data_IF_201262961004
#
_entry.id   IF_201262961004
#
_cell.length_a   1.000
_cell.length_b   1.000
_cell.length_c   1.000
_cell.angle_alpha   90.00
_cell.angle_beta   90.00
_cell.angle_gamma   90.00
#
_symmetry.space_group_name_H-M   'P 1'
#
loop_
_entity.id
_entity.type
_entity.pdbx_description
1 polymer ?
#
# COMPACT_ATOMS: atom_id res chain seq x y z
N UNK A 1 -0.31 -4.35 -0.68
CA UNK A 1 1.67 -3.90 -1.56
C UNK A 1 0.97 -2.43 -1.52
N UNK A 2 1.60 -1.11 -0.92
CA UNK A 2 1.42 -0.02 -1.98
C UNK A 2 2.30 0.75 -2.73
N UNK A 3 2.74 1.22 -3.93
CA UNK A 3 3.75 2.10 -4.48
C UNK A 3 3.32 3.40 -4.07
N UNK A 4 4.14 4.27 -3.16
CA UNK A 4 3.77 5.67 -3.05
C UNK A 4 5.46 6.06 -2.67
N UNK A 5 5.54 7.69 -3.11
CA UNK A 5 6.29 8.59 -2.58
C UNK A 5 6.15 9.36 -2.13
N UNK A 6 6.97 10.42 -1.18
CA UNK A 6 6.78 11.71 -0.61
C UNK A 6 6.11 12.71 -1.42
N UNK A 7 6.46 13.31 -2.66
CA UNK A 7 6.24 14.10 -3.58
C UNK A 7 4.55 13.34 -4.23
N UNK A 8 3.85 12.91 -3.71
CA UNK A 8 2.52 12.24 -4.19
C UNK A 8 1.50 12.74 -3.51
N UNK A 9 0.78 13.71 -3.74
CA UNK A 9 -0.39 14.40 -2.99
C UNK A 9 -1.54 13.03 -2.83
N UNK A 10 -1.75 12.38 -3.64
CA UNK A 10 -2.70 11.16 -3.65
C UNK A 10 -2.18 10.17 -2.65
N UNK A 11 -0.75 9.93 -2.73
CA UNK A 11 -0.52 9.24 -1.74
C UNK A 11 -0.62 9.19 -0.49
N UNK A 12 -0.26 10.57 -0.22
CA UNK A 12 -0.41 11.15 1.36
C UNK A 12 -2.06 11.28 1.76
N UNK A 13 -2.56 10.71 0.71
CA UNK A 13 -4.87 11.13 1.40
C UNK A 13 -4.77 9.48 1.48
N UNK A 14 -4.08 8.29 0.84
CA UNK A 14 -4.76 7.27 1.07
C UNK A 14 -3.96 6.51 2.28
N UNK A 15 -3.00 7.19 3.14
CA UNK A 15 -2.32 6.72 4.15
C UNK A 15 -3.57 6.40 5.80
N UNK A 16 -4.04 7.71 5.45
CA UNK A 16 -5.43 6.91 6.92
C UNK A 16 -5.76 5.58 6.73
N UNK A 17 -6.21 5.99 5.06
CA UNK A 17 -7.34 4.62 5.20
C UNK A 17 -6.27 3.16 5.35
N UNK A 18 -5.09 3.41 5.06
CA UNK A 18 -4.17 2.13 4.86
C UNK A 18 -3.88 1.68 6.02
N UNK A 19 -3.42 2.85 7.06
CA UNK A 19 -3.63 2.51 8.70
C UNK A 19 -4.48 2.29 9.40
N UNK A 20 -5.78 2.39 8.87
CA UNK A 20 -6.76 1.91 9.63
C UNK A 20 -7.09 0.97 8.71
N UNK A 21 -6.72 0.61 7.99
CA UNK A 21 -7.30 -1.15 7.44
C UNK A 21 -5.95 -2.24 8.02
N UNK A 22 -4.52 -1.49 8.60
CA UNK A 22 -3.48 -2.37 9.27
C UNK A 22 -4.32 -2.35 10.39
N UNK A 23 -4.95 -1.42 11.56
CA UNK A 23 -5.33 -1.80 12.33
C UNK A 23 -6.23 -2.68 12.71
N UNK A 24 -7.18 -2.37 11.96
CA UNK A 24 -8.46 -3.18 11.88
C UNK A 24 -8.46 -4.45 11.64
N UNK A 25 -7.56 -4.88 10.13
CA UNK A 25 -7.34 -6.14 10.15
C UNK A 25 -6.05 -7.23 10.03
N UNK A 26 -4.97 -6.35 10.88
CA UNK A 26 -3.55 -7.19 10.64
C UNK A 26 -3.61 -8.34 11.44
N UNK A 27 -4.67 -8.68 12.82
CA UNK A 27 -5.01 -9.81 13.68
C UNK A 27 -5.89 -10.73 13.07
N UNK A 28 -6.10 -10.58 11.53
CA UNK A 28 -6.87 -11.50 11.11
C UNK A 28 -6.07 -11.89 9.11
N UNK A 29 -4.71 -11.29 9.52
CA UNK A 29 -3.42 -11.80 8.76
C UNK A 29 -3.52 -10.79 7.78
N UNK A 30 -4.12 -9.93 7.61
CA UNK A 30 -3.70 -8.57 6.55
C UNK A 30 -2.10 -8.23 7.10
N UNK A 31 -1.51 -8.15 5.93
CA UNK A 31 -0.09 -7.70 6.44
C UNK A 31 0.07 -6.36 5.29
N UNK A 32 -0.04 -5.47 5.63
CA UNK A 32 0.10 -4.08 4.49
C UNK A 32 1.58 -3.52 4.61
N UNK A 33 1.81 -3.49 3.59
CA UNK A 33 3.44 -3.11 3.03
C UNK A 33 3.40 -1.78 1.71
N UNK A 34 4.35 -0.67 2.53
CA UNK A 34 4.29 0.43 1.28
C UNK A 34 5.85 0.29 0.77
N UNK A 35 5.92 0.35 -0.47
CA UNK A 35 7.08 0.31 -1.18
C UNK A 35 7.21 1.64 -1.50
N UNK A 36 8.26 2.20 -0.85
CA UNK A 36 8.93 3.94 -1.42
C UNK A 36 9.22 3.86 -2.34
N UNK A 37 9.50 4.71 -3.94
CA UNK A 37 9.67 4.79 -4.79
C UNK A 37 10.67 6.04 -4.72
N UNK A 38 10.94 6.97 -3.94
CA UNK A 38 11.91 8.36 -3.63
C UNK A 38 13.34 7.83 -3.77
N UNK A 39 13.86 8.49 -4.77
CA UNK A 39 14.97 8.38 -5.32
C UNK A 39 16.07 8.43 -3.91
N UNK A 40 16.08 9.34 -3.07
CA UNK A 40 16.40 9.77 -1.66
C UNK A 40 15.75 8.87 -0.50
N UNK A 41 16.36 8.14 -0.02
CA UNK A 41 15.59 7.57 1.63
C UNK A 41 15.37 8.94 2.69
N UNK A 42 16.27 9.34 2.76
CA UNK A 42 16.18 10.58 3.44
C UNK A 42 14.65 11.43 3.37
N UNK A 43 14.20 11.35 1.91
CA UNK A 43 12.87 12.54 1.67
C UNK A 43 11.90 11.34 1.83
N UNK A 44 12.02 10.05 1.92
CA UNK A 44 10.92 9.22 2.65
C UNK A 44 10.81 8.99 4.62
N UNK A 45 12.56 9.15 4.73
CA UNK A 45 12.23 9.10 6.53
C UNK A 45 11.65 10.74 6.85
N UNK A 46 12.05 11.68 6.60
CA UNK A 46 11.71 13.16 6.74
C UNK A 46 9.86 12.72 6.56
N UNK A 47 9.37 12.68 5.68
CA UNK A 47 7.99 12.11 5.64
C UNK A 47 7.24 11.86 6.47
N UNK A 48 7.80 10.80 6.74
CA UNK A 48 7.27 9.30 7.77
C UNK A 48 7.78 10.07 9.17
N UNK A 49 8.58 10.74 9.24
CA UNK A 49 8.42 11.52 10.54
C UNK A 49 7.29 12.57 11.09
N UNK A 50 6.98 13.15 9.85
CA UNK A 50 5.66 14.46 9.62
C UNK A 50 4.28 13.31 9.08
N UNK A 51 4.30 12.25 9.00
CA UNK A 51 2.98 11.57 8.73
C UNK A 51 3.10 10.08 9.15
N UNK A 52 3.34 9.47 10.43
CA UNK A 52 3.50 8.36 10.67
C UNK A 52 2.78 7.56 10.33
N UNK A 53 3.30 5.97 10.10
CA UNK A 53 2.23 5.13 9.86
C UNK A 53 2.80 3.84 10.44
N UNK A 54 1.53 2.67 10.33
CA UNK A 54 2.19 1.73 11.37
C UNK A 54 2.30 0.51 10.44
N UNK A 55 1.85 0.29 9.39
CA UNK A 55 2.57 -0.69 8.40
C UNK A 55 3.71 -0.52 7.47
N UNK A 56 4.43 -1.94 7.53
CA UNK A 56 5.68 -1.40 7.27
C UNK A 56 6.41 -1.01 5.93
N UNK A 57 7.04 -0.46 6.03
CA UNK A 57 7.35 0.13 4.65
C UNK A 57 8.59 -0.25 4.24
N UNK A 58 8.94 -0.28 2.75
CA UNK A 58 10.42 -0.67 2.04
C UNK A 58 10.78 0.01 1.43
N UNK A 59 11.59 0.43 0.95
CA UNK A 59 12.29 1.77 -0.27
C UNK A 59 12.67 0.67 -1.13
N UNK A 60 12.63 0.80 -2.28
CA UNK A 60 13.30 0.32 -3.70
C UNK A 60 13.68 2.04 -4.09
N UNK A 61 14.60 2.41 -4.17
CA UNK A 61 15.58 3.36 -4.60
C UNK A 61 15.78 3.38 -6.35
N UNK A 62 15.99 1.97 -6.20
CA UNK A 62 16.22 1.71 -7.67
C UNK A 62 15.09 1.61 -8.81
N UNK A 63 13.84 1.63 -8.29
CA UNK A 63 12.62 1.10 -8.55
C UNK A 63 12.45 -0.24 -9.27
N UNK A 64 12.66 -1.26 -8.96
CA UNK A 64 13.11 -2.57 -9.37
C UNK A 64 12.30 -3.37 -8.97
N UNK A 65 11.52 -3.35 -8.08
CA UNK A 65 9.93 -3.66 -7.73
C UNK A 65 9.06 -2.82 -8.18
N UNK A 66 9.54 -1.94 -8.91
CA UNK A 66 7.88 -1.38 -9.25
C UNK A 66 7.77 -1.47 -10.89
N UNK A 67 9.36 -1.73 -11.30
CA UNK A 67 9.04 -2.32 -12.74
C UNK A 67 8.75 -4.10 -12.79
N UNK A 68 8.85 -4.83 -11.87
CA UNK A 68 8.51 -5.78 -12.11
C UNK A 68 7.05 -6.20 -11.73
N UNK A 69 6.50 -4.96 -11.08
CA UNK A 69 5.15 -4.86 -11.02
C UNK A 69 4.66 -4.35 -11.92
N UNK A 70 4.94 -3.99 -12.97
CA UNK A 70 5.04 -3.12 -14.39
C UNK A 70 4.00 -1.37 -13.31
N UNK A 71 4.29 -1.05 -12.18
CA UNK A 71 4.18 0.40 -11.90
C UNK A 71 3.89 1.65 -12.61
N UNK A 72 2.73 2.08 -13.09
CA UNK A 72 2.59 3.58 -14.57
C UNK A 72 2.14 4.14 -13.41
N UNK A 73 1.75 4.11 -12.07
CA UNK A 73 0.97 5.76 -11.58
C UNK A 73 1.02 5.13 -10.10
N UNK A 74 1.15 6.29 -9.19
CA UNK A 74 0.68 6.60 -7.56
C UNK A 74 -0.43 6.81 -7.78
N UNK A 75 -0.94 6.49 -6.31
CA UNK A 75 -0.64 5.05 -5.61
C UNK A 75 -0.89 4.50 -6.51
N UNK A 76 -0.54 2.80 -6.18
CA UNK A 76 -0.84 1.46 -6.94
C UNK A 76 -0.99 0.73 -5.99
N UNK A 77 -2.04 -0.16 -5.02
CA UNK A 77 -1.84 -1.21 -4.72
C UNK A 77 -2.02 -2.18 -5.12
N UNK A 78 -1.77 -3.45 -4.58
CA UNK A 78 -1.93 -4.79 -5.04
C UNK A 78 -2.26 -5.78 -3.80
N UNK A 79 -3.35 -6.15 -4.40
CA UNK A 79 -4.26 -7.25 -3.05
C UNK A 79 -3.99 -8.86 -3.47
N UNK A 80 -2.73 -9.11 -2.90
CA UNK A 80 -2.08 -10.35 -3.28
C UNK A 80 -2.81 -11.45 -1.87
N UNK A 81 -3.22 -12.80 -2.06
CA UNK A 81 -4.04 -13.65 -1.31
C UNK A 81 -2.92 -14.02 -0.93
N UNK A 82 -3.09 -15.31 0.23
CA UNK A 82 -2.23 -16.41 0.99
C UNK A 82 -1.23 -17.08 0.20
N UNK A 83 -1.55 -17.56 -0.79
CA UNK A 83 -0.95 -18.25 -2.11
C UNK A 83 -0.01 -17.17 -2.88
N UNK A 84 -0.07 -16.42 -2.66
CA UNK A 84 0.60 -15.20 -3.59
C UNK A 84 0.18 -14.95 -5.07
N UNK A 85 -1.10 -14.98 -5.07
CA UNK A 85 -1.52 -14.98 -6.10
C UNK A 85 -2.09 -13.14 -6.11
N UNK A 86 -2.09 -12.07 -7.68
CA UNK A 86 -2.32 -11.15 -7.72
C UNK A 86 -4.10 -11.17 -7.54
N UNK A 87 -4.47 -10.73 -6.98
CA UNK A 87 -6.10 -10.86 -6.91
C UNK A 87 -6.88 -9.63 -7.02
N UNK A 88 -6.31 -8.60 -7.11
CA UNK A 88 -6.90 -7.13 -7.57
C UNK A 88 -5.50 -6.25 -7.32
N UNK A 89 -5.67 -5.11 -8.70
CA UNK A 89 -4.54 -4.07 -8.43
C UNK A 89 -5.66 -2.89 -8.76
N UNK A 90 -5.68 -1.93 -7.91
CA UNK A 90 -5.87 -0.47 -7.58
C UNK A 90 -4.97 0.46 -8.04
N UNK A 91 -5.41 1.37 -8.81
CA UNK A 91 -4.82 2.39 -9.58
C UNK A 91 -5.51 3.56 -9.24
N UNK A 92 -4.68 4.64 -8.39
CA UNK A 92 -5.40 5.76 -8.17
C UNK A 92 -5.78 5.29 -6.23
N UNK A 93 -5.93 7.02 -6.06
CA UNK A 93 -7.08 7.10 -4.49
C UNK A 93 -7.97 7.57 -5.02
N UNK A 94 -9.45 7.43 -4.32
CA UNK A 94 -10.78 8.08 -4.13
C UNK A 94 -10.73 7.49 -2.82
N UNK A 95 -11.69 8.48 -2.50
CA UNK A 95 -12.43 8.21 -1.25
C UNK A 95 -14.04 7.61 -1.62
N UNK A 96 -14.51 7.76 -2.76
CA UNK A 96 -15.72 6.79 -2.79
C UNK A 96 -15.24 5.54 -2.78
N UNK A 97 -13.82 4.96 -3.63
CA UNK A 97 -13.52 3.84 -3.66
C UNK A 97 -12.98 2.76 -2.48
N UNK A 98 -13.08 3.24 -1.48
CA UNK A 98 -12.52 2.83 -0.04
C UNK A 98 -13.28 1.27 0.30
N UNK A 99 -14.54 1.55 0.48
CA UNK A 99 -15.42 0.53 1.07
C UNK A 99 -15.41 -1.06 0.29
N UNK A 100 -15.47 -0.40 -0.97
CA UNK A 100 -15.26 -1.70 -2.07
C UNK A 100 -13.60 -2.62 -2.19
N UNK A 101 -12.54 -1.44 -2.05
CA UNK A 101 -11.74 -1.72 -1.43
C UNK A 101 -11.76 -2.78 -0.15
N UNK A 102 -12.17 -2.06 0.91
CA UNK A 102 -12.23 -2.85 2.32
C UNK A 102 -13.06 -4.46 2.03
N UNK A 103 -14.06 -4.04 1.50
CA UNK A 103 -15.16 -5.05 1.57
C UNK A 103 -14.43 -6.63 0.47
N UNK A 104 -13.52 -5.99 -0.50
CA UNK A 104 -12.36 -7.13 -1.19
C UNK A 104 -11.42 -7.80 -0.35
N UNK A 105 -10.48 -6.77 0.38
CA UNK A 105 -10.20 -7.18 1.49
C UNK A 105 -10.69 -8.22 2.80
N UNK A 106 -11.56 -7.89 3.00
CA UNK A 106 -12.48 -8.90 4.14
C UNK A 106 -12.31 -9.86 3.72
N UNK A 107 -13.05 -10.14 2.20
CA UNK A 107 -13.01 -11.39 1.37
C UNK A 107 -11.38 -12.29 1.66
N UNK A 108 -10.80 -11.73 1.09
CA UNK A 108 -9.67 -12.31 1.06
C UNK A 108 -8.95 -12.83 2.22
N UNK A 109 -9.03 -11.67 4.05
CA UNK A 109 -8.34 -12.84 4.96
C UNK A 109 -8.93 -13.66 5.27
N UNK A 110 -10.32 -13.49 5.04
CA UNK A 110 -11.11 -14.80 5.18
C UNK A 110 -11.30 -16.10 4.38
N UNK A 111 -10.37 -16.74 3.25
CA UNK A 111 -9.89 -17.33 2.11
C UNK A 111 -8.77 -18.34 2.92
N UNK A 112 -9.15 -19.36 3.15
CA UNK A 112 -8.11 -20.44 3.62
C UNK A 112 -7.03 -20.16 2.73
N UNK A 113 -5.72 -20.26 3.65
CA UNK A 113 -4.16 -20.96 3.03
C UNK A 113 -3.91 -21.76 1.72
#
# INVERSE_FOLDING_TARGET
MDFWASWCPPCVKSFPFLNELNHDMKDKGLQVIGINLDEKVSDAQEFLANHPVDFSIVADPSKQCAKGFEVMAMPTSYLIDRKGNIRHIHRGFRTGETEELRALIAQLVMENP
#
